data_IF_427089523531
#
_entry.id   IF_427089523531
#
_cell.length_a   1.000
_cell.length_b   1.000
_cell.length_c   1.000
_cell.angle_alpha   90.00
_cell.angle_beta   90.00
_cell.angle_gamma   90.00
#
_symmetry.space_group_name_H-M   'P 1'
#
loop_
_entity.id
_entity.type
_entity.pdbx_description
1 polymer ?
#
# COMPACT_ATOMS: atom_id res chain seq x y z
N UNK A 1 11.19 -88.53 3.23
CA UNK A 1 11.10 -88.36 1.80
C UNK A 1 9.77 -87.67 1.32
N UNK A 2 9.98 -86.36 0.66
CA UNK A 2 9.27 -85.77 0.50
C UNK A 2 8.61 -85.00 1.01
N UNK A 3 7.99 -83.56 0.84
CA UNK A 3 8.01 -82.18 -0.32
C UNK A 3 7.91 -80.87 0.29
N UNK A 4 8.90 -79.91 0.45
CA UNK A 4 8.92 -78.68 0.57
C UNK A 4 9.29 -78.19 -0.79
N UNK A 5 7.92 -76.96 -0.35
CA UNK A 5 7.57 -76.32 -2.10
C UNK A 5 8.90 -75.19 -2.19
N UNK A 6 9.72 -75.03 -3.03
CA UNK A 6 10.54 -74.10 -3.18
C UNK A 6 9.91 -72.16 -3.05
N UNK A 7 11.14 -71.81 -2.54
CA UNK A 7 11.25 -70.50 -2.83
C UNK A 7 12.59 -70.20 -3.60
N UNK A 8 12.65 -69.13 -4.24
CA UNK A 8 14.24 -68.63 -5.13
C UNK A 8 13.93 -67.17 -4.14
N UNK A 9 14.68 -66.79 -3.91
CA UNK A 9 15.07 -65.00 -3.21
C UNK A 9 15.12 -64.57 -4.95
N UNK A 10 14.99 -63.25 -4.43
CA UNK A 10 15.10 -61.55 -5.59
C UNK A 10 15.96 -60.96 -4.30
N UNK A 11 17.01 -60.55 -5.38
CA UNK A 11 17.92 -59.78 -5.13
C UNK A 11 17.33 -58.17 -4.23
N UNK A 12 17.92 -57.89 -3.48
CA UNK A 12 17.75 -56.42 -2.84
C UNK A 12 18.89 -55.40 -4.11
N UNK A 13 17.91 -54.73 -4.63
CA UNK A 13 18.77 -53.74 -5.38
C UNK A 13 18.68 -52.25 -4.56
N UNK A 14 19.41 -51.72 -3.83
CA UNK A 14 18.76 -50.32 -2.74
C UNK A 14 18.88 -49.49 -4.24
N UNK A 15 17.57 -48.91 -4.63
CA UNK A 15 17.62 -47.55 -5.17
C UNK A 15 17.14 -46.54 -4.82
N UNK A 16 18.13 -45.99 -4.03
CA UNK A 16 18.08 -44.65 -3.43
C UNK A 16 17.20 -43.36 -4.08
N UNK A 17 16.15 -43.32 -4.13
CA UNK A 17 15.11 -42.73 -4.76
C UNK A 17 15.46 -41.47 -3.87
N UNK A 18 15.96 -40.55 -4.58
CA UNK A 18 15.94 -39.11 -3.97
C UNK A 18 14.83 -38.29 -4.52
N UNK A 19 13.83 -38.40 -3.10
CA UNK A 19 12.98 -37.69 -2.92
C UNK A 19 12.66 -36.69 -3.27
N UNK A 20 13.01 -36.18 -4.43
CA UNK A 20 13.15 -34.17 -4.47
C UNK A 20 11.80 -33.87 -3.60
N UNK A 21 11.55 -33.31 -2.36
CA UNK A 21 11.23 -32.24 -2.28
C UNK A 21 10.59 -31.50 -2.87
N UNK A 22 10.15 -31.05 -3.71
CA UNK A 22 9.65 -29.85 -4.56
C UNK A 22 8.96 -29.35 -2.95
N UNK A 23 9.27 -28.02 -2.85
CA UNK A 23 8.95 -26.69 -1.63
C UNK A 23 7.47 -27.04 -1.84
N UNK A 24 6.59 -27.92 -0.68
CA UNK A 24 4.87 -27.77 -0.83
C UNK A 24 4.91 -26.79 -0.57
N UNK A 25 4.50 -26.25 -1.98
CA UNK A 25 3.66 -24.73 -2.13
C UNK A 25 3.01 -24.35 -0.98
N UNK A 26 3.32 -23.44 0.12
CA UNK A 26 2.78 -23.46 1.38
C UNK A 26 1.47 -23.10 0.94
N UNK A 27 0.23 -23.45 1.58
CA UNK A 27 -1.09 -23.75 1.00
C UNK A 27 -1.48 -21.83 1.55
N UNK A 28 -1.43 -21.11 0.74
CA UNK A 28 -1.99 -19.79 0.76
C UNK A 28 -3.22 -19.55 1.73
N UNK A 29 -2.56 -18.62 3.03
CA UNK A 29 -3.64 -18.57 3.86
C UNK A 29 -4.28 -17.22 3.92
N UNK A 30 -4.23 -16.83 2.48
CA UNK A 30 -5.13 -15.61 1.99
C UNK A 30 -6.33 -15.50 1.86
N UNK A 31 -7.14 -14.35 2.62
CA UNK A 31 -8.79 -14.36 2.28
C UNK A 31 -8.80 -13.36 0.87
N UNK A 32 -9.78 -13.01 0.23
CA UNK A 32 -10.42 -12.41 -0.63
C UNK A 32 -11.55 -12.19 -0.44
N UNK A 33 -11.92 -11.25 -0.55
CA UNK A 33 -14.04 -10.66 -0.80
C UNK A 33 -14.13 -11.68 -2.04
N UNK A 34 -15.59 -11.63 -1.84
CA UNK A 34 -16.28 -12.51 -3.11
C UNK A 34 -15.95 -14.08 -2.98
N UNK A 35 -15.10 -14.02 -2.22
CA UNK A 35 -14.73 -15.78 -1.88
C UNK A 35 -13.51 -16.37 -3.07
N UNK A 36 -12.49 -15.28 -3.71
CA UNK A 36 -12.43 -15.45 -4.95
C UNK A 36 -12.77 -15.19 -6.06
N UNK A 37 -14.09 -14.75 -6.05
CA UNK A 37 -14.67 -13.99 -7.39
C UNK A 37 -15.33 -12.72 -7.45
N UNK A 38 -14.36 -11.90 -8.07
CA UNK A 38 -15.65 -10.63 -8.17
C UNK A 38 -15.09 -9.46 -7.71
N UNK A 39 -13.95 -9.44 -6.89
CA UNK A 39 -14.23 -7.39 -5.80
C UNK A 39 -13.03 -6.90 -6.59
N UNK A 40 -12.70 -7.40 -7.34
CA UNK A 40 -11.42 -6.11 -8.24
C UNK A 40 -12.12 -4.79 -8.87
N UNK A 41 -11.18 -4.01 -9.07
CA UNK A 41 -11.18 -2.96 -10.04
C UNK A 41 -10.67 -2.64 -11.42
N UNK A 42 -10.96 -2.22 -12.04
CA UNK A 42 -11.35 -2.42 -13.62
C UNK A 42 -11.68 -4.19 -14.49
N UNK A 43 -10.84 -4.96 -14.53
CA UNK A 43 -11.18 -6.33 -15.36
C UNK A 43 -11.43 -7.63 -14.38
N UNK A 44 -12.42 -7.54 -14.06
CA UNK A 44 -12.98 -8.58 -13.04
C UNK A 44 -12.40 -10.04 -13.23
N UNK A 45 -11.65 -9.74 -13.84
CA UNK A 45 -10.82 -11.65 -14.21
C UNK A 45 -9.32 -10.92 -13.44
N UNK A 46 -9.73 -12.12 -12.51
CA UNK A 46 -8.22 -12.07 -11.72
C UNK A 46 -6.44 -12.20 -12.37
N UNK A 47 -5.75 -11.63 -11.58
CA UNK A 47 -4.20 -11.94 -12.26
C UNK A 47 -4.07 -10.27 -13.80
N UNK A 48 -4.89 -9.69 -13.49
CA UNK A 48 -5.25 -8.60 -14.85
C UNK A 48 -4.60 -7.43 -13.58
N UNK A 49 -4.27 -6.87 -14.42
CA UNK A 49 -3.82 -5.65 -13.45
C UNK A 49 -4.78 -4.12 -13.68
N UNK A 50 -4.72 -3.44 -12.82
CA UNK A 50 -5.52 -2.41 -12.60
C UNK A 50 -5.21 -0.98 -12.31
N UNK A 51 -5.59 -0.16 -13.11
CA UNK A 51 -5.16 1.48 -12.62
C UNK A 51 -6.78 1.96 -11.80
N UNK A 52 -6.07 2.68 -10.92
CA UNK A 52 -7.12 2.92 -9.34
C UNK A 52 -6.55 4.48 -9.19
N UNK A 53 -7.75 5.25 -9.23
CA UNK A 53 -7.89 6.69 -8.89
C UNK A 53 -8.11 6.95 -7.63
N UNK A 54 -7.22 7.59 -6.56
CA UNK A 54 -7.89 7.95 -5.68
C UNK A 54 -7.88 9.53 -5.10
N UNK A 55 -8.31 9.70 -4.49
CA UNK A 55 -8.65 10.90 -3.66
C UNK A 55 -9.24 11.91 -2.17
N UNK A 56 -9.79 12.33 -1.88
CA UNK A 56 -9.80 13.03 -0.73
C UNK A 56 -11.47 13.81 -0.96
N UNK A 57 -12.16 13.08 0.46
CA UNK A 57 -13.61 12.97 0.45
C UNK A 57 -13.59 14.57 0.63
N UNK A 58 -14.57 15.45 -0.06
CA UNK A 58 -14.30 16.95 0.32
C UNK A 58 -15.15 16.98 1.76
N UNK A 59 -14.78 18.32 2.81
CA UNK A 59 -15.00 17.82 4.17
C UNK A 59 -16.79 18.45 3.59
N UNK A 60 -17.86 18.21 4.59
CA UNK A 60 -19.34 18.12 4.56
C UNK A 60 -19.93 16.77 3.92
N UNK A 61 -18.94 16.44 2.94
CA UNK A 61 -19.32 15.02 2.14
C UNK A 61 -19.92 14.06 3.04
N UNK A 62 -21.48 13.69 3.09
CA UNK A 62 -22.43 13.07 4.07
C UNK A 62 -22.31 11.67 3.07
N UNK A 63 -22.98 11.09 4.24
CA UNK A 63 -23.31 9.08 3.45
C UNK A 63 -24.78 9.29 3.56
N UNK A 64 -25.45 8.35 3.02
CA UNK A 64 -27.09 7.84 1.86
C UNK A 64 -27.84 7.28 3.46
N UNK A 65 -28.37 8.18 3.76
CA UNK A 65 -29.34 7.93 5.14
C UNK A 65 -29.95 6.54 5.21
N UNK A 66 -29.92 5.85 3.84
CA UNK A 66 -30.70 4.68 3.49
C UNK A 66 -29.83 3.51 3.73
N UNK A 67 -28.67 4.20 4.32
CA UNK A 67 -27.03 3.15 4.02
C UNK A 67 -27.01 2.52 5.86
N UNK A 68 -26.77 1.76 6.23
CA UNK A 68 -26.73 1.00 7.31
C UNK A 68 -25.09 1.55 8.49
N UNK A 69 -24.12 1.94 7.81
CA UNK A 69 -23.18 2.61 8.23
C UNK A 69 -23.59 4.38 8.74
N UNK A 70 -24.91 4.72 7.67
CA UNK A 70 -25.06 5.84 8.30
C UNK A 70 -25.40 6.02 9.24
N UNK A 71 -26.05 5.02 10.48
CA UNK A 71 -26.40 4.90 11.83
C UNK A 71 -24.98 5.37 12.95
N UNK A 72 -24.03 4.78 12.07
CA UNK A 72 -22.65 4.48 12.83
C UNK A 72 -21.72 6.07 12.72
N UNK A 73 -21.73 6.61 11.84
CA UNK A 73 -21.36 8.43 12.23
C UNK A 73 -22.14 9.55 12.34
N UNK A 74 -21.85 10.71 12.62
CA UNK A 74 -22.03 12.01 12.77
C UNK A 74 -21.64 12.86 11.49
N UNK A 75 -22.87 13.41 11.19
CA UNK A 75 -22.45 14.79 10.32
C UNK A 75 -21.32 14.46 9.02
N UNK A 76 -20.72 15.27 8.62
CA UNK A 76 -20.32 14.74 6.88
C UNK A 76 -18.88 14.63 7.21
N UNK A 77 -17.93 13.86 6.28
CA UNK A 77 -16.61 14.49 6.30
C UNK A 77 -15.73 15.01 6.65
N UNK A 78 -14.64 15.66 7.91
CA UNK A 78 -14.21 16.66 8.27
C UNK A 78 -12.55 15.50 8.09
N UNK A 79 -12.20 15.50 6.93
CA UNK A 79 -10.84 15.41 6.37
C UNK A 79 -9.83 15.72 6.74
N UNK A 80 -9.92 17.69 6.54
CA UNK A 80 -9.47 18.95 6.52
C UNK A 80 -8.73 18.69 8.03
N UNK A 81 -9.99 18.57 9.44
CA UNK A 81 -9.53 18.45 10.93
C UNK A 81 -8.61 17.18 11.14
N UNK A 82 -8.82 15.92 10.56
CA UNK A 82 -7.53 14.54 10.30
C UNK A 82 -6.22 15.05 10.27
N UNK A 83 -6.45 15.64 8.43
CA UNK A 83 -4.80 16.00 8.30
C UNK A 83 -4.64 16.84 9.22
N UNK A 84 -5.16 18.16 9.21
CA UNK A 84 -4.54 19.12 10.25
C UNK A 84 -3.43 19.27 11.55
N UNK A 85 -4.78 18.04 12.28
CA UNK A 85 -4.30 17.39 13.37
C UNK A 85 -2.88 16.69 13.41
N UNK A 86 -2.87 15.79 12.46
CA UNK A 86 -1.76 14.96 12.19
C UNK A 86 -0.72 15.66 11.81
N UNK A 87 -0.92 16.69 10.90
CA UNK A 87 0.41 18.03 10.94
C UNK A 87 0.81 18.24 11.60
N UNK A 88 0.13 18.65 12.36
CA UNK A 88 0.56 19.87 13.57
C UNK A 88 1.46 18.72 14.38
N UNK A 89 0.80 17.81 14.76
CA UNK A 89 1.76 16.68 15.48
C UNK A 89 3.15 16.23 15.13
N UNK A 90 2.99 16.14 13.31
CA UNK A 90 4.33 15.20 12.88
C UNK A 90 5.10 15.82 11.67
N UNK A 91 4.30 17.28 11.30
CA UNK A 91 4.78 18.22 10.71
C UNK A 91 4.08 18.40 8.65
N UNK A 92 4.31 19.37 8.46
CA UNK A 92 3.43 19.68 7.54
C UNK A 92 4.24 18.80 5.95
N UNK A 93 2.86 18.09 5.71
CA UNK A 93 2.84 17.20 4.21
C UNK A 93 3.08 15.48 5.42
N UNK A 94 3.14 15.37 6.23
CA UNK A 94 3.40 13.68 7.15
C UNK A 94 2.10 13.30 6.87
N UNK A 95 0.85 13.93 6.67
CA UNK A 95 -0.43 12.79 6.43
C UNK A 95 -0.53 12.26 4.74
N UNK A 96 -0.21 13.50 4.08
CA UNK A 96 0.06 13.00 2.79
C UNK A 96 1.17 11.69 2.13
N UNK A 97 2.34 11.96 2.98
CA UNK A 97 3.35 11.10 2.99
C UNK A 97 3.23 9.59 3.14
N UNK A 98 2.12 9.90 4.65
CA UNK A 98 1.71 8.04 5.40
C UNK A 98 0.60 7.62 4.08
N UNK A 99 -0.08 8.58 4.01
CA UNK A 99 -0.95 7.63 2.51
C UNK A 99 -0.33 7.45 1.04
N UNK A 100 0.51 7.89 0.84
CA UNK A 100 1.41 7.90 -0.52
C UNK A 100 1.99 6.55 -0.13
N UNK A 101 2.95 6.57 0.98
CA UNK A 101 3.66 5.03 1.41
C UNK A 101 3.09 3.74 1.34
N UNK A 102 1.84 4.09 2.02
CA UNK A 102 0.66 2.77 1.89
C UNK A 102 0.90 2.59 0.64
N UNK A 103 0.28 3.39 -0.66
CA UNK A 103 -0.15 3.43 -1.84
C UNK A 103 0.65 2.43 -2.84
N UNK A 104 2.20 3.14 -2.31
CA UNK A 104 3.63 2.70 -3.17
C UNK A 104 3.79 1.03 -2.24
N UNK A 105 3.27 0.87 -1.00
CA UNK A 105 3.57 -0.26 -0.75
C UNK A 105 2.89 -1.59 -1.68
N UNK A 106 1.73 -0.98 -1.58
CA UNK A 106 0.46 -2.40 -2.68
C UNK A 106 1.25 -1.86 -4.41
N UNK A 107 1.58 -0.86 -4.49
CA UNK A 107 2.02 -0.91 -5.93
C UNK A 107 3.92 -1.97 -6.40
N UNK A 108 4.29 -2.28 -5.52
CA UNK A 108 5.28 -2.60 -5.30
C UNK A 108 4.90 -3.90 -5.42
N UNK A 109 3.79 -4.61 -4.58
CA UNK A 109 3.79 -5.99 -4.31
C UNK A 109 2.77 -6.39 -5.71
N UNK A 110 1.82 -5.95 -6.11
CA UNK A 110 1.13 -6.34 -7.05
C UNK A 110 0.57 -5.57 -8.40
N UNK A 111 0.10 -5.90 -9.25
CA UNK A 111 0.30 -5.17 -10.58
C UNK A 111 -1.48 -3.76 -10.57
N UNK A 112 -0.87 -3.02 -9.88
CA UNK A 112 -2.08 -1.98 -9.39
C UNK A 112 -1.16 -0.82 -9.21
N UNK A 113 -1.83 0.34 -10.31
CA UNK A 113 -1.29 1.56 -10.31
C UNK A 113 -2.42 3.09 -9.49
N UNK A 114 -2.08 3.49 -8.31
CA UNK A 114 -2.44 4.67 -8.20
C UNK A 114 -2.62 6.06 -8.71
N UNK A 115 -3.31 6.19 -8.90
CA UNK A 115 -3.28 7.94 -10.12
C UNK A 115 -4.17 8.73 -9.26
N UNK A 116 -3.72 9.45 -8.42
CA UNK A 116 -3.99 10.71 -7.43
C UNK A 116 -2.78 11.74 -6.92
N UNK A 117 -3.12 12.45 -5.82
CA UNK A 117 -4.96 12.66 -5.41
C UNK A 117 -5.12 13.38 -6.47
N UNK A 118 -6.85 12.89 -6.86
CA UNK A 118 -7.35 13.75 -8.08
C UNK A 118 -8.90 14.17 -7.39
N UNK A 119 -9.73 15.75 -7.72
CA UNK A 119 -10.34 15.90 -6.80
C UNK A 119 -11.79 15.60 -6.84
N UNK A 120 -12.45 15.19 -5.57
CA UNK A 120 -13.99 14.14 -5.58
C UNK A 120 -14.58 15.41 -6.16
N UNK A 121 -15.66 15.66 -7.09
CA UNK A 121 -16.39 16.90 -7.72
C UNK A 121 -17.60 16.68 -6.65
N UNK A 122 -17.84 15.89 -5.98
CA UNK A 122 -19.16 15.95 -5.46
C UNK A 122 -19.14 15.97 -3.58
N UNK A 123 -18.91 17.24 -3.46
CA UNK A 123 -18.67 17.66 -2.26
C UNK A 123 -20.21 17.36 -1.08
N UNK A 124 -21.21 17.83 -1.52
CA UNK A 124 -22.31 17.51 -0.95
C UNK A 124 -23.41 16.37 -1.32
N UNK A 125 -22.82 15.42 -2.27
CA UNK A 125 -23.68 14.30 -2.58
C UNK A 125 -23.71 12.73 -1.27
N UNK A 126 -24.52 12.37 -1.10
CA UNK A 126 -24.68 11.37 -0.19
C UNK A 126 -23.56 10.30 -0.87
N UNK A 127 -22.22 10.51 -0.51
CA UNK A 127 -21.21 9.08 -0.88
C UNK A 127 -22.17 7.92 -1.82
N UNK A 128 -21.59 7.59 -3.04
CA UNK A 128 -22.06 7.57 -4.24
C UNK A 128 -20.74 6.62 -4.91
N UNK A 129 -19.72 5.41 -4.85
CA UNK A 129 -18.94 5.03 -5.65
C UNK A 129 -19.24 3.99 -6.35
N UNK A 130 -18.30 3.68 -7.40
CA UNK A 130 -18.11 2.47 -8.16
C UNK A 130 -19.02 1.89 -9.15
N UNK A 131 -19.17 2.55 -10.09
CA UNK A 131 -19.44 1.75 -10.99
C UNK A 131 -18.72 2.47 -12.75
N UNK A 132 -18.84 1.61 -13.84
CA UNK A 132 -18.52 1.77 -15.19
C UNK A 132 -18.26 3.16 -15.82
N UNK A 133 -17.91 4.60 -15.58
CA UNK A 133 -18.21 5.43 -16.10
C UNK A 133 -18.43 6.84 -14.83
N UNK A 134 -17.95 6.44 -13.14
CA UNK A 134 -17.97 7.59 -12.28
C UNK A 134 -16.83 8.31 -12.19
N UNK A 135 -17.21 9.85 -12.49
CA UNK A 135 -16.36 10.96 -12.38
C UNK A 135 -15.49 11.34 -11.14
N UNK A 136 -15.45 10.69 -10.22
CA UNK A 136 -15.07 10.39 -8.77
C UNK A 136 -14.21 9.70 -8.65
N UNK A 137 -13.17 9.81 -8.02
CA UNK A 137 -12.07 8.51 -7.63
C UNK A 137 -12.46 7.13 -7.24
N UNK A 138 -11.45 6.37 -7.66
CA UNK A 138 -12.04 5.39 -7.40
C UNK A 138 -11.77 4.63 -5.73
N UNK A 139 -11.14 5.07 -5.23
CA UNK A 139 -11.02 4.92 -3.50
C UNK A 139 -10.53 6.63 -3.37
N UNK A 140 -11.53 6.70 -2.28
CA UNK A 140 -11.69 8.23 -1.72
C UNK A 140 -11.76 8.19 -0.12
N UNK A 141 -11.06 9.22 0.27
CA UNK A 141 -10.62 8.66 1.82
C UNK A 141 -11.06 10.10 2.18
N UNK A 142 -11.79 9.84 3.41
CA UNK A 142 -12.72 10.59 4.40
C UNK A 142 -12.33 10.18 5.43
N UNK A 143 -12.68 11.37 6.57
CA UNK A 143 -12.62 11.13 8.11
C UNK A 143 -14.44 11.81 9.16
N UNK A 144 -14.37 11.27 10.10
CA UNK A 144 -16.07 10.91 10.13
C UNK A 144 -15.68 11.22 11.94
N UNK A 145 -16.85 11.93 12.72
CA UNK A 145 -17.04 11.74 13.73
C UNK A 145 -17.77 10.38 13.94
N UNK A 146 -17.68 9.26 14.85
CA UNK A 146 -18.36 8.18 15.02
C UNK A 146 -19.91 8.59 16.19
N UNK A 147 -21.17 7.82 15.87
CA UNK A 147 -21.80 7.51 16.67
C UNK A 147 -21.36 7.36 18.54
N UNK A 148 -21.91 7.87 19.27
CA UNK A 148 -20.56 7.28 20.64
C UNK A 148 -21.34 5.87 20.93
N UNK A 149 -20.56 4.75 21.03
CA UNK A 149 -21.05 3.62 21.46
C UNK A 149 -21.26 2.70 20.02
N UNK A 150 -21.27 3.10 19.06
CA UNK A 150 -21.73 2.74 18.18
C UNK A 150 -20.41 1.74 17.61
N UNK A 151 -20.34 0.43 16.40
CA UNK A 151 -19.55 -0.14 16.04
C UNK A 151 -18.04 0.77 15.80
N UNK A 152 -18.11 1.47 14.88
CA UNK A 152 -17.55 2.51 14.36
C UNK A 152 -16.58 3.13 15.45
N UNK A 153 -17.14 3.95 16.53
CA UNK A 153 -16.64 4.15 17.49
C UNK A 153 -15.27 3.65 18.31
N UNK A 154 -15.27 2.38 17.60
CA UNK A 154 -14.04 1.13 18.56
C UNK A 154 -12.95 0.88 17.55
N UNK A 155 -12.96 1.51 16.50
CA UNK A 155 -11.92 1.16 14.98
C UNK A 155 -11.24 2.40 14.64
N UNK A 156 -9.76 2.53 14.14
CA UNK A 156 -9.12 3.58 13.45
C UNK A 156 -9.58 3.92 12.62
N UNK A 157 -10.51 2.97 11.34
CA UNK A 157 -10.50 3.05 10.21
C UNK A 157 -11.75 2.12 10.00
N UNK A 158 -11.97 2.14 8.29
CA UNK A 158 -12.76 1.09 7.69
C UNK A 158 -12.36 1.11 6.13
N UNK A 159 -12.24 0.40 5.85
CA UNK A 159 -12.24 0.41 4.33
C UNK A 159 -13.22 -0.60 3.20
N UNK A 160 -13.79 -0.44 2.75
CA UNK A 160 -14.84 -0.76 1.48
C UNK A 160 -14.24 -1.34 0.40
N UNK A 161 -14.30 -2.84 0.04
CA UNK A 161 -13.99 -3.76 -1.12
C UNK A 161 -14.03 -3.18 -2.24
N UNK A 162 -13.60 -3.36 -3.33
CA UNK A 162 -13.84 -2.99 -4.75
C UNK A 162 -15.12 -3.36 -5.06
N UNK A 163 -15.63 -2.72 -6.22
CA UNK A 163 -16.83 -3.45 -6.25
C UNK A 163 -16.89 -4.63 -7.43
N UNK A 164 -18.20 -5.14 -6.74
CA UNK A 164 -18.52 -6.85 -7.18
C UNK A 164 -18.70 -7.51 -6.16
N UNK A 165 -18.59 -7.21 -4.65
CA UNK A 165 -19.02 -7.78 -3.48
C UNK A 165 -20.55 -7.69 -3.01
N UNK A 166 -21.73 -8.10 -3.84
CA UNK A 166 -22.90 -7.88 -3.23
C UNK A 166 -23.38 -8.87 -2.10
N UNK A 167 -22.74 -9.32 -1.59
CA UNK A 167 -23.17 -10.49 0.02
C UNK A 167 -22.53 -9.55 0.95
N UNK A 168 -21.52 -8.44 1.20
CA UNK A 168 -21.28 -8.14 2.54
C UNK A 168 -21.40 -6.85 2.91
N UNK A 169 -20.63 -6.17 1.78
CA UNK A 169 -21.00 -4.76 1.12
C UNK A 169 -21.24 -3.80 0.48
N UNK A 170 -22.65 -3.31 0.62
CA UNK A 170 -22.84 -2.60 -0.59
C UNK A 170 -22.15 -1.71 -1.51
N UNK A 171 -22.24 -2.16 -2.67
CA UNK A 171 -21.02 -1.44 -4.30
C UNK A 171 -21.34 0.00 -3.52
N UNK A 172 -22.97 1.04 -3.32
CA UNK A 172 -22.21 2.17 -3.57
C UNK A 172 -21.05 3.05 -2.37
N UNK A 173 -20.64 2.23 -1.64
CA UNK A 173 -19.07 2.43 -0.85
C UNK A 173 -18.09 1.33 -1.58
N UNK A 174 -17.99 0.92 -2.59
CA UNK A 174 -16.64 0.78 -3.32
C UNK A 174 -15.58 1.32 -3.10
N UNK A 175 -14.08 1.04 -2.46
CA UNK A 175 -13.12 1.71 -2.55
C UNK A 175 -13.20 3.07 -1.36
N UNK A 176 -13.94 3.11 -0.63
CA UNK A 176 -13.91 3.92 0.13
C UNK A 176 -13.44 3.93 1.72
N UNK A 177 -12.96 4.72 2.05
CA UNK A 177 -12.01 4.37 3.14
C UNK A 177 -12.05 5.22 4.50
N UNK A 178 -13.00 5.35 5.34
CA UNK A 178 -13.51 6.04 6.88
C UNK A 178 -12.71 6.09 7.44
N UNK A 179 -11.90 6.84 8.18
CA UNK A 179 -11.23 7.45 9.36
C UNK A 179 -11.83 7.84 10.69
N UNK A 180 -11.82 7.51 12.08
CA UNK A 180 -12.76 7.67 13.32
C UNK A 180 -11.79 8.81 13.71
N UNK A 181 -12.64 9.92 13.48
CA UNK A 181 -11.48 11.31 14.15
C UNK A 181 -11.66 11.11 16.02
N UNK A 182 -12.41 10.59 16.15
CA UNK A 182 -12.28 10.13 17.80
C UNK A 182 -11.14 8.75 17.64
N UNK A 183 -10.41 8.73 16.89
CA UNK A 183 -9.67 7.68 17.25
C UNK A 183 -7.82 8.47 17.19
N UNK A 184 -6.97 8.12 17.90
CA UNK A 184 -5.72 8.43 18.01
C UNK A 184 -4.75 7.94 16.86
N UNK A 185 -4.68 8.95 15.78
CA UNK A 185 -3.87 8.80 14.62
C UNK A 185 -1.82 9.12 15.37
N UNK A 186 -0.86 7.75 14.79
CA UNK A 186 0.45 8.57 15.48
C UNK A 186 1.31 8.32 14.73
N UNK A 187 2.54 8.60 14.35
CA UNK A 187 3.63 8.22 13.79
C UNK A 187 4.97 7.68 14.50
N UNK A 188 4.90 6.65 15.09
CA UNK A 188 5.63 6.13 15.89
C UNK A 188 7.13 6.49 15.38
N UNK A 189 8.00 6.63 16.22
CA UNK A 189 9.22 6.78 15.26
C UNK A 189 10.32 5.92 15.92
N UNK A 190 10.89 5.39 14.55
CA UNK A 190 11.40 4.11 14.78
C UNK A 190 11.42 3.54 13.35
N UNK A 191 12.50 2.39 13.06
CA UNK A 191 12.03 1.57 11.26
C UNK A 191 10.63 0.90 11.43
N UNK A 192 10.27 0.11 10.20
CA UNK A 192 9.29 -0.55 10.20
C UNK A 192 9.58 -1.44 10.62
N UNK A 193 9.07 -2.34 11.28
CA UNK A 193 8.58 -3.45 11.68
C UNK A 193 9.37 -3.45 13.25
N UNK A 194 9.61 -2.24 13.71
CA UNK A 194 10.04 -2.31 15.15
C UNK A 194 8.90 -1.91 16.03
N UNK A 195 9.02 -2.40 17.33
CA UNK A 195 7.88 -2.57 18.08
C UNK A 195 7.56 -1.72 18.48
N UNK A 196 6.36 -1.47 18.39
CA UNK A 196 5.52 -0.08 18.85
C UNK A 196 5.72 0.47 20.39
N UNK A 197 6.36 1.50 20.61
CA UNK A 197 6.29 2.05 22.39
C UNK A 197 4.61 2.92 22.76
N UNK A 198 4.11 3.01 21.89
CA UNK A 198 2.99 4.17 22.34
C UNK A 198 1.54 3.53 21.94
N UNK A 199 0.73 3.39 22.28
CA UNK A 199 -0.45 3.03 22.05
C UNK A 199 -1.23 3.80 21.22
N UNK A 200 -1.67 3.91 19.90
CA UNK A 200 -2.35 4.65 19.15
C UNK A 200 -2.43 3.89 17.84
N UNK A 201 -3.09 4.58 16.58
CA UNK A 201 -2.97 3.72 15.51
C UNK A 201 -1.82 4.57 14.88
N UNK A 202 -0.95 3.84 14.17
CA UNK A 202 -0.22 4.00 13.20
C UNK A 202 -0.95 4.55 11.96
N UNK A 203 -0.47 5.32 11.51
CA UNK A 203 -1.25 6.39 10.08
C UNK A 203 -0.97 5.29 9.31
N UNK A 204 0.26 5.27 9.02
CA UNK A 204 0.93 4.37 7.69
C UNK A 204 -0.01 2.59 7.69
N UNK A 205 0.59 2.18 8.95
CA UNK A 205 -0.11 0.96 8.74
C UNK A 205 -1.08 0.27 8.83
N UNK A 206 -2.49 1.53 9.42
CA UNK A 206 -3.54 1.03 9.17
C UNK A 206 -4.07 2.19 7.99
N UNK A 207 -3.60 2.65 6.83
CA UNK A 207 -3.96 2.91 5.81
C UNK A 207 -3.53 1.88 5.11
N UNK A 208 -2.49 1.05 5.03
CA UNK A 208 -1.88 -0.20 4.54
C UNK A 208 -2.87 -1.25 4.54
N UNK A 209 -3.58 -1.54 5.87
CA UNK A 209 -4.61 -2.28 6.12
C UNK A 209 -5.66 -2.07 5.17
N UNK A 210 -6.07 -0.89 5.88
CA UNK A 210 -7.35 -0.26 4.40
C UNK A 210 -7.52 -0.64 3.70
N UNK A 211 -5.94 -0.37 3.09
CA UNK A 211 -6.40 -0.05 1.36
C UNK A 211 -6.39 -1.84 0.94
N UNK A 212 -5.36 -2.63 1.72
CA UNK A 212 -5.74 -3.68 1.44
C UNK A 212 -7.11 -4.51 1.02
N UNK A 213 -8.19 -3.86 2.08
CA UNK A 213 -10.01 -3.82 1.91
C UNK A 213 -10.07 -3.07 0.75
N UNK A 214 -9.58 -1.90 0.27
CA UNK A 214 -10.45 -0.86 -0.37
C UNK A 214 -9.46 -1.02 -1.67
N UNK A 215 -8.40 -1.01 -1.93
CA UNK A 215 -7.89 -0.96 -3.01
C UNK A 215 -7.84 -2.76 -3.70
N UNK A 216 -6.95 -3.80 -2.38
CA UNK A 216 -6.80 -5.08 -2.96
C UNK A 216 -8.04 -5.94 -3.26
N UNK A 217 -8.79 -5.60 -2.28
CA UNK A 217 -10.09 -6.76 -2.08
C UNK A 217 -9.63 -7.65 -1.27
N UNK A 218 -8.44 -7.50 -0.06
CA UNK A 218 -8.57 -9.25 0.69
C UNK A 218 -9.37 -8.45 2.09
N UNK A 219 -9.39 -9.92 2.31
CA UNK A 219 -10.74 -9.32 3.85
C UNK A 219 -9.38 -9.99 5.09
N UNK A 220 -9.74 -10.36 6.36
CA UNK A 220 -9.67 -10.41 7.76
C UNK A 220 -8.89 -11.66 7.58
N UNK A 221 -7.71 -12.11 7.55
CA UNK A 221 -7.69 -13.97 8.05
C UNK A 221 -7.84 -14.16 9.01
N UNK A 222 -7.96 -15.51 9.30
CA UNK A 222 -8.73 -16.48 10.89
C UNK A 222 -7.09 -16.12 11.68
N UNK A 223 -5.94 -16.08 11.74
CA UNK A 223 -5.21 -16.57 12.16
C UNK A 223 -3.99 -15.92 11.52
N UNK A 224 -2.71 -14.68 12.02
CA UNK A 224 -1.95 -14.54 11.40
C UNK A 224 -1.20 -13.03 11.53
N UNK A 225 -0.44 -13.26 13.16
CA UNK A 225 0.30 -11.98 13.69
C UNK A 225 1.17 -11.06 12.95
N UNK A 226 1.75 -11.68 11.74
CA UNK A 226 2.51 -11.00 10.81
C UNK A 226 1.99 -9.93 9.45
N UNK A 227 0.63 -10.45 9.40
CA UNK A 227 -0.50 -10.16 7.80
C UNK A 227 -0.50 -8.94 8.27
N UNK A 228 -0.82 -8.03 7.26
CA UNK A 228 -0.99 -6.71 7.54
C UNK A 228 -2.77 -6.55 7.75
N UNK A 229 -3.42 -7.53 6.89
CA UNK A 229 -4.87 -8.18 6.98
C UNK A 229 -5.25 -8.78 7.98
N UNK A 230 -4.11 -8.90 9.34
CA UNK A 230 -4.74 -10.11 10.39
C UNK A 230 -5.39 -8.49 11.93
N UNK A 231 -6.50 -8.90 12.54
CA UNK A 231 -6.52 -7.47 13.67
C UNK A 231 -6.53 -8.43 14.60
N UNK A 232 -6.51 -9.46 14.99
CA UNK A 232 -6.24 -10.08 16.11
C UNK A 232 -4.69 -9.57 17.14
N UNK A 233 -5.18 -10.62 18.46
CA UNK A 233 -3.65 -10.19 19.06
C UNK A 233 -2.61 -10.30 18.94
N UNK A 234 -1.77 -9.18 18.73
CA UNK A 234 -0.32 -8.96 18.08
C UNK A 234 -0.47 -8.28 17.05
N UNK A 235 -1.46 -7.90 16.26
CA UNK A 235 -1.51 -7.07 14.96
C UNK A 235 -0.95 -5.80 15.17
N UNK A 236 -1.26 -4.96 16.33
CA UNK A 236 -1.13 -3.80 16.48
C UNK A 236 0.47 -3.16 17.15
N UNK A 237 1.21 -4.24 17.38
CA UNK A 237 2.33 -4.21 17.69
C UNK A 237 4.44 -3.60 16.91
N UNK A 238 3.69 -3.09 16.30
CA UNK A 238 4.86 -3.16 15.05
C UNK A 238 4.46 -1.74 14.08
N UNK A 239 5.36 -1.12 14.12
CA UNK A 239 5.42 0.28 13.02
C UNK A 239 5.59 0.09 11.96
N UNK A 240 4.75 0.94 10.78
CA UNK A 240 4.45 0.50 9.93
C UNK A 240 4.88 -1.43 8.82
N UNK A 241 3.67 -1.91 9.56
CA UNK A 241 3.61 -3.64 9.39
C UNK A 241 4.02 -3.66 8.15
N UNK A 242 5.08 -4.67 7.31
CA UNK A 242 4.94 -5.04 6.39
C UNK A 242 4.18 -6.15 5.24
N UNK A 243 3.94 -5.91 4.77
CA UNK A 243 3.23 -6.99 3.18
C UNK A 243 3.83 -8.27 3.94
N UNK A 244 2.87 -9.42 4.42
CA UNK A 244 3.66 -10.61 4.55
C UNK A 244 3.79 -11.33 3.62
N UNK A 245 4.28 -12.62 3.33
CA UNK A 245 4.44 -13.01 1.79
C UNK A 245 2.61 -13.60 1.76
N UNK A 246 1.93 -13.76 2.31
CA UNK A 246 0.27 -14.32 2.19
C UNK A 246 -0.61 -12.59 1.75
N UNK A 247 -0.14 -11.67 2.40
CA UNK A 247 -1.07 -10.59 1.99
C UNK A 247 -0.23 -10.32 0.33
N UNK A 248 1.22 -10.81 0.04
CA UNK A 248 1.57 -10.53 -1.42
C UNK A 248 0.95 -11.59 -2.17
N UNK A 249 0.83 -12.77 -1.73
CA UNK A 249 0.36 -13.49 -2.58
C UNK A 249 -1.22 -13.47 -2.81
N UNK A 250 -1.96 -12.97 -1.66
CA UNK A 250 -3.17 -12.48 -1.95
C UNK A 250 -3.71 -11.40 -3.12
N UNK A 251 -2.66 -10.50 -3.38
CA UNK A 251 -2.49 -9.55 -3.88
C UNK A 251 -2.36 -9.64 -5.05
N UNK A 252 -1.66 -10.41 -5.64
CA UNK A 252 -0.66 -11.14 -6.48
C UNK A 252 -1.50 -12.13 -7.29
N UNK A 253 -2.87 -12.69 -6.66
CA UNK A 253 -3.84 -13.43 -6.97
C UNK A 253 -4.64 -12.62 -7.62
N UNK A 254 -5.13 -11.73 -7.03
CA UNK A 254 -6.10 -10.94 -7.75
C UNK A 254 -5.79 -9.56 -8.72
N UNK A 255 -4.46 -9.56 -8.85
CA UNK A 255 -3.92 -8.60 -10.08
C UNK A 255 -2.37 -8.62 -10.73
N UNK A 256 -2.25 -9.87 -10.61
CA UNK A 256 -1.02 -10.30 -11.17
C UNK A 256 0.09 -10.25 -9.98
N UNK A 257 1.36 -10.68 -10.50
CA UNK A 257 2.64 -10.70 -9.91
C UNK A 257 3.27 -9.29 -10.74
N UNK A 258 3.57 -8.34 -10.22
CA UNK A 258 4.25 -7.02 -10.63
C UNK A 258 5.49 -7.45 -11.79
N UNK A 259 5.03 -7.14 -13.00
CA UNK A 259 5.98 -7.32 -14.07
C UNK A 259 7.58 -6.33 -13.35
N UNK A 260 8.91 -7.15 -13.02
CA UNK A 260 10.16 -6.21 -12.96
C UNK A 260 10.10 -4.91 -14.12
N UNK A 261 10.17 -3.72 -13.01
CA UNK A 261 10.60 -2.64 -14.05
C UNK A 261 11.98 -2.75 -14.49
N UNK A 262 11.90 -2.33 -15.64
CA UNK A 262 13.24 -3.08 -16.67
C UNK A 262 14.16 -1.66 -16.16
N UNK A 263 15.01 -2.41 -15.55
CA UNK A 263 16.47 -1.72 -15.31
C UNK A 263 16.37 -1.64 -13.60
N UNK A 264 15.29 -1.87 -12.92
CA UNK A 264 15.20 -1.84 -11.60
C UNK A 264 15.53 -3.19 -11.06
N UNK A 265 16.81 -3.19 -10.88
CA UNK A 265 17.77 -4.60 -10.33
C UNK A 265 17.19 -5.27 -8.94
N UNK A 266 17.52 -3.90 -7.95
CA UNK A 266 16.86 -3.84 -6.11
C UNK A 266 15.74 -4.33 -6.34
N UNK A 267 14.22 -3.97 -7.02
CA UNK A 267 12.96 -4.45 -6.81
C UNK A 267 12.82 -3.79 -6.02
N UNK A 268 13.21 -2.18 -5.60
CA UNK A 268 12.88 -1.22 -4.95
C UNK A 268 11.67 -0.05 -5.77
N UNK A 269 11.25 -0.43 -7.05
CA UNK A 269 10.29 0.14 -7.68
C UNK A 269 11.14 1.59 -8.38
N UNK A 270 12.39 2.15 -8.46
CA UNK A 270 13.20 2.66 -8.89
C UNK A 270 14.53 2.49 -9.74
N UNK A 271 14.45 2.95 -10.56
CA UNK A 271 15.39 2.84 -11.66
C UNK A 271 16.37 3.69 -11.22
N UNK A 272 17.67 3.55 -10.58
CA UNK A 272 18.44 4.81 -10.05
C UNK A 272 20.16 4.07 -10.22
N UNK A 273 20.92 4.91 -9.37
CA UNK A 273 22.49 4.47 -9.03
C UNK A 273 22.29 2.87 -8.60
N UNK A 274 21.58 2.13 -7.43
CA UNK A 274 21.54 1.23 -7.09
C UNK A 274 22.00 0.50 -8.02
N UNK A 275 20.52 0.49 -8.70
CA UNK A 275 20.37 -0.39 -10.07
C UNK A 275 21.86 -0.60 -10.88
N UNK A 276 22.33 0.60 -11.12
CA UNK A 276 23.72 0.84 -12.20
C UNK A 276 24.68 -0.19 -11.55
N UNK A 277 24.92 -0.36 -10.18
CA UNK A 277 25.40 -1.06 -9.06
C UNK A 277 25.78 -2.18 -9.74
N UNK A 278 24.43 -2.94 -9.66
CA UNK A 278 24.47 -4.04 -9.69
C UNK A 278 24.38 -4.75 -10.94
N UNK A 279 23.88 -3.74 -11.79
CA UNK A 279 24.30 -4.46 -13.10
C UNK A 279 26.06 -4.32 -13.48
N UNK A 280 26.85 -3.25 -13.13
CA UNK A 280 28.13 -2.83 -12.96
C UNK A 280 29.06 -4.05 -12.42
N UNK A 281 28.70 -4.20 -11.16
CA UNK A 281 29.22 -5.74 -10.66
C UNK A 281 29.16 -7.29 -11.27
N UNK A 282 27.75 -7.36 -12.16
CA UNK A 282 27.59 -8.24 -13.06
C UNK A 282 28.02 -8.52 -14.33
N UNK A 283 28.38 -7.35 -14.79
CA UNK A 283 28.37 -7.22 -16.20
C UNK A 283 29.61 -8.21 -16.92
N UNK A 284 28.87 -8.77 -18.17
CA UNK A 284 30.07 -10.03 -19.21
C UNK A 284 30.06 -11.03 -18.00
N UNK A 285 28.57 -11.29 -17.13
CA UNK A 285 29.08 -12.43 -16.28
C UNK A 285 27.35 -13.16 -17.34
N UNK A 286 27.37 -14.75 -17.34
CA UNK A 286 26.33 -15.55 -17.48
C UNK A 286 25.29 -16.10 -16.70
N UNK A 287 24.71 -16.51 -16.90
CA UNK A 287 23.68 -17.25 -16.51
C UNK A 287 22.92 -16.54 -15.47
N UNK A 288 23.17 -14.79 -15.57
CA UNK A 288 22.19 -14.18 -14.45
C UNK A 288 20.42 -14.05 -14.87
N UNK A 289 20.29 -13.16 -13.92
CA UNK A 289 18.40 -12.68 -14.05
C UNK A 289 18.36 -11.42 -13.94
N UNK A 290 17.45 -10.70 -14.07
CA UNK A 290 16.63 -9.61 -13.89
C UNK A 290 17.47 -8.73 -12.28
N UNK A 291 17.45 -9.67 -11.15
CA UNK A 291 17.71 -9.66 -9.86
C UNK A 291 19.60 -9.03 -9.72
N UNK A 292 20.05 -9.69 -10.91
CA UNK A 292 21.67 -9.52 -10.77
C UNK A 292 22.03 -8.20 -12.26
N UNK A 293 20.72 -7.77 -12.97
CA UNK A 293 20.70 -6.90 -13.92
C UNK A 293 21.02 -7.09 -15.40
N UNK A 294 20.64 -8.51 -15.38
CA UNK A 294 19.98 -9.04 -17.08
C UNK A 294 18.67 -8.63 -17.27
N UNK A 295 18.34 -7.53 -17.85
CA UNK A 295 17.03 -6.45 -17.73
C UNK A 295 16.45 -7.36 -19.28
N UNK A 296 16.89 -7.61 -19.90
CA UNK A 296 16.69 -8.54 -21.09
C UNK A 296 16.02 -9.81 -21.20
N UNK A 297 16.77 -10.44 -20.39
CA UNK A 297 16.46 -12.11 -19.71
C UNK A 297 16.77 -12.63 -20.80
N UNK A 298 18.11 -12.50 -21.06
CA UNK A 298 18.55 -13.13 -22.50
C UNK A 298 19.91 -14.06 -21.54
N UNK A 299 19.98 -13.97 -20.38
CA UNK A 299 20.80 -14.82 -19.27
C UNK A 299 22.46 -14.36 -19.05
N UNK A 300 22.67 -13.06 -19.92
CA UNK A 300 24.00 -12.34 -20.14
C UNK A 300 23.76 -10.99 -19.31
N UNK A 301 24.31 -10.29 -18.73
CA UNK A 301 24.44 -8.60 -18.11
C UNK A 301 25.52 -8.62 -19.01
N UNK A 302 24.96 -7.77 -20.09
CA UNK A 302 25.82 -6.53 -20.92
C UNK A 302 25.39 -5.41 -21.35
N UNK A 303 25.84 -5.00 -22.39
CA UNK A 303 25.30 -3.76 -22.60
C UNK A 303 23.75 -3.20 -23.47
N UNK A 304 23.36 -4.51 -23.51
CA UNK A 304 21.85 -4.33 -23.75
C UNK A 304 21.45 -3.96 -22.93
N UNK A 305 21.64 -4.30 -21.63
CA UNK A 305 21.17 -4.05 -20.18
C UNK A 305 21.43 -2.45 -19.81
N UNK A 306 22.67 -2.68 -20.17
CA UNK A 306 22.68 -0.84 -19.94
C UNK A 306 22.28 -0.10 -20.40
N UNK A 307 21.55 -0.45 -21.78
CA UNK A 307 20.45 0.78 -22.43
C UNK A 307 19.00 0.43 -21.95
N UNK A 308 18.79 -0.50 -21.46
CA UNK A 308 16.93 -0.44 -21.05
C UNK A 308 17.30 -0.15 -19.41
N UNK A 309 18.30 -0.02 -18.63
CA UNK A 309 18.53 0.82 -17.25
C UNK A 309 18.54 1.86 -18.11
N UNK A 310 19.42 2.71 -18.78
CA UNK A 310 20.03 4.32 -18.97
C UNK A 310 18.02 4.67 -19.81
N UNK A 311 17.44 3.69 -20.66
CA UNK A 311 16.17 4.17 -21.20
C UNK A 311 15.55 4.54 -19.87
N UNK A 312 15.39 3.80 -18.87
CA UNK A 312 14.42 3.85 -17.63
C UNK A 312 15.20 4.58 -16.15
N UNK A 313 16.45 4.88 -16.27
CA UNK A 313 16.67 5.71 -15.26
C UNK A 313 15.74 7.19 -14.97
N UNK A 314 15.46 7.49 -14.01
CA UNK A 314 14.77 8.43 -13.58
C UNK A 314 15.77 9.02 -12.06
N UNK A 315 16.85 9.65 -12.28
CA UNK A 315 17.41 10.24 -10.92
C UNK A 315 16.50 10.93 -9.88
N UNK A 316 15.69 10.16 -9.26
CA UNK A 316 15.01 11.14 -7.89
C UNK A 316 13.25 11.52 -8.26
N UNK A 317 12.78 10.15 -7.84
CA UNK A 317 11.37 10.62 -7.46
C UNK A 317 12.22 11.04 -5.46
N UNK A 318 12.81 11.89 -5.70
CA UNK A 318 13.18 13.11 -4.20
C UNK A 318 12.15 13.61 -4.10
N UNK A 319 11.63 13.74 -3.01
CA UNK A 319 10.61 14.69 -2.21
C UNK A 319 10.78 15.94 -2.83
N UNK A 320 10.03 16.75 -3.65
CA UNK A 320 9.39 18.28 -4.16
C UNK A 320 10.41 18.65 -2.51
N UNK A 321 11.28 19.68 -3.40
CA UNK A 321 11.83 20.34 -2.11
C UNK A 321 10.84 21.19 -1.65
N UNK A 322 10.33 21.09 -0.09
CA UNK A 322 9.79 21.58 0.32
C UNK A 322 10.03 23.32 0.35
N UNK A 323 9.29 24.57 -0.19
CA UNK A 323 9.57 25.75 -0.01
C UNK A 323 10.22 25.82 1.47
N UNK A 324 11.12 26.83 0.88
CA UNK A 324 12.33 27.07 1.79
C UNK A 324 11.39 28.42 2.89
N UNK A 325 11.50 28.36 4.12
CA UNK A 325 10.79 29.11 4.94
C UNK A 325 11.54 30.50 4.70
N UNK A 326 10.50 31.94 4.27
CA UNK A 326 11.07 32.80 3.51
C UNK A 326 12.16 34.03 4.24
N UNK A 327 13.03 32.92 5.05
CA UNK A 327 14.39 33.47 5.89
C UNK A 327 15.08 34.85 5.38
N UNK A 328 15.00 34.81 3.75
CA UNK A 328 15.36 36.05 2.49
C UNK A 328 14.46 37.31 2.60
N UNK A 329 13.16 37.09 2.90
CA UNK A 329 12.00 38.20 3.00
C UNK A 329 12.40 38.70 4.51
N UNK A 330 12.66 38.17 5.40
CA UNK A 330 12.85 38.33 6.81
C UNK A 330 14.63 39.33 7.21
N UNK A 331 15.30 38.80 6.50
CA UNK A 331 16.69 39.28 6.53
C UNK A 331 16.32 41.11 5.76
N UNK A 332 16.23 40.62 4.92
CA UNK A 332 16.00 42.34 3.92
C UNK A 332 14.86 42.77 4.46
N UNK A 333 14.19 42.71 5.12
CA UNK A 333 13.23 43.42 5.60
C UNK A 333 13.93 44.33 7.36
N UNK A 334 14.59 43.42 7.83
CA UNK A 334 15.52 43.39 9.12
C UNK A 334 16.89 44.93 9.02
N UNK A 335 17.28 44.28 7.46
CA UNK A 335 18.30 45.64 6.98
C UNK A 335 17.78 46.80 6.70
N UNK A 336 16.41 47.15 6.19
CA UNK A 336 16.14 48.35 5.97
C UNK A 336 15.41 49.31 6.75
N UNK A 337 14.80 48.30 8.15
CA UNK A 337 14.71 49.11 9.29
C UNK A 337 15.77 49.05 10.00
N UNK A 338 16.63 49.06 10.07
CA UNK A 338 18.08 49.94 10.53
C UNK A 338 18.73 51.32 9.73
N UNK A 339 18.48 51.03 8.34
CA UNK A 339 18.93 51.84 7.56
C UNK A 339 17.65 52.90 7.94
N UNK A 340 16.42 52.79 8.21
CA UNK A 340 15.53 54.20 8.57
C UNK A 340 15.52 54.93 9.53
N UNK A 341 16.30 53.70 10.79
CA UNK A 341 15.98 54.29 11.82
C UNK A 341 17.22 55.07 12.41
N UNK A 342 18.83 54.93 11.06
CA UNK A 342 20.41 55.59 11.67
C UNK A 342 19.79 57.12 10.80
N UNK A 343 18.83 57.00 10.04
CA UNK A 343 18.73 58.17 9.17
C UNK A 343 17.94 59.39 9.91
N UNK A 344 17.05 58.98 11.04
CA UNK A 344 16.16 59.59 11.66
C UNK A 344 16.89 60.50 12.84
N UNK A 345 18.10 59.84 13.21
CA UNK A 345 18.60 60.39 14.36
C UNK A 345 19.88 61.33 13.61
N UNK A 346 19.91 62.15 12.74
CA UNK A 346 20.85 63.03 11.98
C UNK A 346 20.14 63.86 11.44
N UNK A 347 19.21 64.32 11.93
CA UNK A 347 18.40 65.20 11.62
C UNK A 347 18.14 66.17 12.53
#
# INVERSE_FOLDING_TARGET
MGSQRKTPSFSAITGFLLLVLAPQAASAGYVTFGNGWGSKWDNPVHGYPATITWGFMPDGTTIDPARDIAAEVIGGSDITQMKTTYEVAYGAGSYLTAIQNALSTWEAACNVKFVGPIDDPNPGSPLPSGGAGAITPDIRIGAFNPVPGSGFNFVGGVGFGPPGDDINFPDPFAGDIMFNLSALFIRPAGNEDDPVAEFGNDLEGLMLHELGHAAIGLGHPADGPGEVMYVGPGAFGFINRQLSPDDIAGAQSVYGVPNPTPGDANFDGAVDGADYTIWADHFQQSGQKLETGDFNDDGIVDGADYTIWADHFAPGAAALPAPEPASFSMALLCALATLATHSRRRR
#
